data_IF_295203959021
#
_entry.id   IF_295203959021
#
_cell.length_a   1.000
_cell.length_b   1.000
_cell.length_c   1.000
_cell.angle_alpha   90.00
_cell.angle_beta   90.00
_cell.angle_gamma   90.00
#
_symmetry.space_group_name_H-M   'P 1'
#
loop_
_entity.id
_entity.type
_entity.pdbx_description
1 polymer ?
#
# COMPACT_ATOMS: atom_id res chain seq x y z
N UNK A 1 -47.25 -3.90 21.27
CA UNK A 1 -46.29 -3.27 21.42
C UNK A 1 -44.63 -3.74 21.67
N UNK A 2 -44.72 -4.92 22.09
CA UNK A 2 -43.24 -5.33 22.59
C UNK A 2 -42.46 -5.39 21.08
N UNK A 3 -43.46 -6.52 19.83
CA UNK A 3 -42.70 -6.68 18.89
C UNK A 3 -42.08 -6.02 17.78
N UNK A 4 -42.82 -4.30 17.90
CA UNK A 4 -42.31 -3.25 16.90
C UNK A 4 -41.51 -2.87 17.79
N UNK A 5 -40.91 -2.90 18.70
CA UNK A 5 -39.85 -2.10 19.79
C UNK A 5 -39.01 -3.48 19.03
N UNK A 6 -38.69 -4.68 19.30
CA UNK A 6 -37.69 -5.59 18.88
C UNK A 6 -37.15 -5.64 17.39
N UNK A 7 -38.45 -5.32 16.72
CA UNK A 7 -38.29 -4.79 14.82
C UNK A 7 -37.21 -3.76 14.77
N UNK A 8 -37.57 -2.57 15.54
CA UNK A 8 -36.83 -1.42 15.54
C UNK A 8 -35.05 -1.50 16.12
N UNK A 9 -35.25 -2.22 17.23
CA UNK A 9 -33.47 -2.69 17.50
C UNK A 9 -32.76 -3.26 16.39
N UNK A 10 -33.81 -4.29 16.13
CA UNK A 10 -32.95 -5.07 15.46
C UNK A 10 -32.52 -4.33 14.17
N UNK A 11 -33.59 -3.52 13.67
CA UNK A 11 -32.87 -2.91 12.26
C UNK A 11 -31.86 -1.71 12.43
N UNK A 12 -32.13 -1.50 13.58
CA UNK A 12 -30.53 -0.22 14.01
C UNK A 12 -29.34 -0.84 13.75
N UNK A 13 -29.56 -2.21 14.89
CA UNK A 13 -28.46 -2.57 15.05
C UNK A 13 -27.60 -2.92 13.38
N UNK A 14 -28.50 -3.80 12.79
CA UNK A 14 -27.89 -4.21 11.18
C UNK A 14 -27.87 -2.90 10.47
N UNK A 15 -28.31 -1.55 10.88
CA UNK A 15 -27.80 -0.73 10.12
C UNK A 15 -26.55 -0.06 10.67
N UNK A 16 -25.94 -0.52 11.70
CA UNK A 16 -24.73 0.08 12.37
C UNK A 16 -23.94 -0.98 11.86
N UNK A 17 -23.95 -2.22 12.03
CA UNK A 17 -23.45 -3.06 11.47
C UNK A 17 -22.50 -2.92 10.01
N UNK A 18 -23.65 -2.74 9.01
CA UNK A 18 -23.60 -2.10 7.55
C UNK A 18 -22.73 -1.36 7.42
N UNK A 19 -22.89 -0.32 8.57
CA UNK A 19 -22.13 1.10 8.57
C UNK A 19 -20.91 0.47 9.21
N UNK A 20 -20.65 -0.12 9.54
CA UNK A 20 -19.40 -0.44 10.27
C UNK A 20 -17.78 -1.62 9.38
N UNK A 21 -19.29 -2.25 8.49
CA UNK A 21 -18.38 -2.98 7.26
C UNK A 21 -18.06 -1.53 6.21
N UNK A 22 -19.22 -1.07 5.64
CA UNK A 22 -18.42 -0.34 4.92
C UNK A 22 -16.78 0.81 4.95
N UNK A 23 -17.02 1.40 6.60
CA UNK A 23 -15.76 2.03 6.95
C UNK A 23 -14.60 0.67 6.81
N UNK A 24 -14.89 -0.59 7.30
CA UNK A 24 -13.84 -1.14 7.16
C UNK A 24 -13.39 -1.43 5.37
N UNK A 25 -14.14 -1.85 5.09
CA UNK A 25 -13.93 -2.15 3.17
C UNK A 25 -13.07 -1.04 2.59
N UNK A 26 -14.06 0.88 2.69
CA UNK A 26 -13.42 1.75 2.21
C UNK A 26 -11.79 1.96 2.98
N UNK A 27 -11.26 1.46 4.05
CA UNK A 27 -10.44 1.96 4.33
C UNK A 27 -9.08 0.63 3.46
N UNK A 28 -9.70 -0.31 2.96
CA UNK A 28 -8.49 -1.69 2.84
C UNK A 28 -7.75 -1.09 1.45
N UNK A 29 -6.56 -0.74 1.49
CA UNK A 29 -5.13 -0.89 0.49
C UNK A 29 -4.43 -1.94 0.20
N UNK A 30 -4.29 -2.31 -0.99
CA UNK A 30 -3.63 -2.84 -1.54
C UNK A 30 -1.93 -2.51 -1.46
N UNK A 31 -1.12 -2.70 -1.13
CA UNK A 31 0.35 -2.55 -1.74
C UNK A 31 1.01 -3.25 -2.80
N UNK A 32 1.28 -2.85 -3.82
CA UNK A 32 2.01 -3.57 -5.20
C UNK A 32 3.21 -2.91 -5.58
N UNK A 33 4.56 -3.63 -5.61
CA UNK A 33 5.77 -3.65 -5.78
C UNK A 33 5.26 -4.20 -7.20
N UNK A 34 5.94 -3.80 -8.06
CA UNK A 34 6.49 -4.15 -10.08
C UNK A 34 7.92 -4.08 -10.38
N UNK A 35 8.68 -4.82 -10.60
CA UNK A 35 10.09 -4.78 -10.95
C UNK A 35 9.55 -5.21 -12.19
N UNK A 36 9.94 -4.39 -13.84
CA UNK A 36 9.71 -4.82 -14.84
C UNK A 36 11.39 -5.01 -15.33
N UNK A 37 12.25 -5.16 -14.31
CA UNK A 37 13.76 -5.07 -15.01
C UNK A 37 14.45 -3.78 -15.30
N UNK A 38 13.54 -3.54 -15.81
CA UNK A 38 13.98 -1.25 -16.21
C UNK A 38 13.71 -0.30 -15.42
N UNK A 39 12.53 -0.63 -15.03
CA UNK A 39 11.65 0.25 -13.92
C UNK A 39 10.93 -0.81 -12.95
N UNK A 40 11.02 0.00 -11.74
CA UNK A 40 10.74 0.07 -10.35
C UNK A 40 9.63 0.93 -10.37
N UNK A 41 8.28 -0.20 -9.88
CA UNK A 41 6.72 0.86 -9.80
C UNK A 41 6.54 0.45 -8.24
N UNK A 42 5.73 1.20 -7.90
CA UNK A 42 5.65 1.04 -6.58
C UNK A 42 3.86 2.07 -6.24
N UNK A 43 2.82 1.06 -6.17
CA UNK A 43 1.57 1.81 -5.99
C UNK A 43 0.39 1.21 -4.83
N UNK A 44 -0.56 1.98 -4.59
CA UNK A 44 -1.33 1.84 -3.79
C UNK A 44 -2.49 1.86 -4.39
N UNK A 45 -3.61 0.58 -4.63
CA UNK A 45 -4.93 1.29 -4.90
C UNK A 45 -6.34 0.33 -3.99
N UNK A 46 -7.05 0.44 -4.00
CA UNK A 46 -8.13 -0.03 -3.30
C UNK A 46 -8.96 -1.07 -4.37
N UNK A 47 -8.92 -1.98 -3.42
CA UNK A 47 -9.85 -3.30 -4.53
C UNK A 47 -10.43 -3.23 -5.23
N UNK A 48 -11.77 -2.17 -4.62
CA UNK A 48 -12.55 -1.86 -5.39
C UNK A 48 -12.81 -0.45 -6.06
N UNK A 49 -11.81 0.14 -6.29
CA UNK A 49 -11.34 0.62 -7.57
C UNK A 49 -10.61 0.92 -8.27
N UNK A 50 -11.68 0.72 -9.50
CA UNK A 50 -11.01 0.26 -11.03
C UNK A 50 -10.37 1.16 -11.50
N UNK A 51 -10.68 2.73 -11.07
CA UNK A 51 -10.32 3.89 -11.75
C UNK A 51 -8.29 4.15 -12.23
N UNK A 52 -7.76 3.86 -12.77
CA UNK A 52 -6.36 4.77 -13.35
C UNK A 52 -5.72 5.20 -12.24
N UNK A 53 -5.53 4.46 -11.00
CA UNK A 53 -4.45 4.60 -10.47
C UNK A 53 -2.69 5.55 -10.21
N UNK A 54 -2.84 6.92 -10.30
CA UNK A 54 -1.27 7.19 -10.97
C UNK A 54 -0.44 6.24 -9.61
N UNK A 55 0.93 5.41 -10.04
CA UNK A 55 1.64 5.12 -9.44
C UNK A 55 2.04 5.98 -8.38
N UNK A 56 2.27 5.40 -7.30
CA UNK A 56 2.79 6.64 -6.21
C UNK A 56 3.86 6.79 -6.26
N UNK A 57 4.84 6.10 -6.59
CA UNK A 57 6.73 6.36 -7.45
C UNK A 57 6.38 5.24 -8.67
N UNK A 58 7.19 5.54 -9.35
CA UNK A 58 8.05 4.83 -10.68
C UNK A 58 9.37 5.64 -11.36
N UNK A 59 10.52 4.75 -10.96
CA UNK A 59 11.59 5.34 -11.08
C UNK A 59 12.46 4.17 -12.04
N UNK A 60 13.16 4.70 -13.00
CA UNK A 60 14.35 3.48 -13.81
C UNK A 60 14.84 3.40 -12.52
N UNK A 61 15.63 1.36 -12.64
CA UNK A 61 15.83 0.86 -12.14
C UNK A 61 17.38 1.36 -11.80
N UNK A 62 18.24 1.55 -12.93
CA UNK A 62 19.59 2.18 -13.06
C UNK A 62 19.82 3.81 -11.85
N UNK A 63 18.37 4.13 -11.68
CA UNK A 63 18.53 5.62 -10.49
C UNK A 63 18.75 4.89 -9.08
N UNK A 64 18.39 3.72 -9.10
CA UNK A 64 18.08 3.44 -7.57
C UNK A 64 19.63 2.75 -7.42
N UNK A 65 19.59 3.93 -6.11
CA UNK A 65 20.91 3.62 -5.32
C UNK A 65 20.96 2.91 -3.78
N UNK A 66 20.33 3.09 -2.86
CA UNK A 66 19.75 2.26 -1.55
C UNK A 66 18.57 1.88 -1.05
N UNK A 67 18.52 1.26 -0.27
CA UNK A 67 17.05 1.08 0.42
C UNK A 67 17.20 0.76 2.20
N UNK A 68 15.97 1.13 2.84
CA UNK A 68 16.27 0.58 4.07
C UNK A 68 14.51 0.82 4.76
N UNK A 69 13.90 -0.02 5.14
CA UNK A 69 12.61 -0.52 5.88
C UNK A 69 12.62 -0.21 7.53
N UNK A 70 12.10 0.69 7.59
CA UNK A 70 12.30 1.06 9.58
C UNK A 70 10.41 1.26 9.69
N UNK A 71 10.31 0.93 11.17
CA UNK A 71 9.02 1.32 10.98
C UNK A 71 8.05 1.58 10.10
N UNK A 72 7.64 0.54 9.28
CA UNK A 72 6.91 0.05 8.46
C UNK A 72 6.89 1.44 7.24
N UNK A 73 7.72 1.77 7.54
CA UNK A 73 7.82 2.73 6.02
C UNK A 73 9.48 2.38 5.27
N UNK A 74 9.39 2.08 4.10
CA UNK A 74 9.98 1.80 2.98
C UNK A 74 10.96 3.39 2.70
N UNK A 75 12.57 3.38 2.87
CA UNK A 75 13.21 4.63 2.47
C UNK A 75 13.86 4.07 1.37
N UNK A 76 14.22 4.58 0.44
CA UNK A 76 14.76 4.71 -1.00
C UNK A 76 15.41 5.85 -1.23
N UNK A 77 16.64 5.27 -1.72
CA UNK A 77 17.53 6.53 -2.24
C UNK A 77 17.74 6.60 -3.55
N UNK A 78 17.49 7.42 -4.39
CA UNK A 78 17.73 7.22 -5.92
C UNK A 78 19.07 7.83 -6.17
N UNK A 79 19.83 7.82 -7.15
CA UNK A 79 21.28 8.76 -7.10
C UNK A 79 20.71 9.64 -9.19
N UNK A 80 20.42 10.94 -8.88
CA UNK A 80 20.49 11.15 -10.30
C UNK A 80 21.37 10.88 -11.40
N UNK A 81 21.12 11.47 -12.82
CA UNK A 81 22.38 11.38 -13.78
C UNK A 81 23.45 12.62 -13.36
N UNK A 82 23.06 13.79 -12.51
CA UNK A 82 23.72 14.92 -12.19
C UNK A 82 24.71 14.22 -10.84
N UNK A 83 24.47 13.05 -10.42
CA UNK A 83 25.39 12.55 -8.82
C UNK A 83 24.34 13.33 -7.51
N UNK A 84 23.21 13.53 -7.99
CA UNK A 84 22.22 14.03 -6.15
C UNK A 84 21.71 12.76 -6.45
N UNK A 85 21.41 13.03 -4.79
CA UNK A 85 20.60 11.83 -4.40
C UNK A 85 19.10 12.70 -3.71
N UNK A 86 18.08 11.79 -4.07
CA UNK A 86 16.36 12.04 -3.67
C UNK A 86 15.81 11.07 -2.54
N UNK A 87 15.92 11.48 -1.57
CA UNK A 87 15.33 10.07 -0.85
C UNK A 87 13.68 10.44 -0.78
N UNK A 88 13.18 9.21 -0.62
CA UNK A 88 11.70 8.59 -0.90
C UNK A 88 11.10 8.14 0.07
N UNK A 89 9.97 8.16 0.68
CA UNK A 89 9.73 7.81 1.63
C UNK A 89 8.15 7.15 1.28
N UNK A 90 7.89 5.51 1.67
CA UNK A 90 6.69 5.13 1.23
C UNK A 90 6.34 4.29 2.45
N UNK A 91 4.95 4.74 3.17
CA UNK A 91 4.70 4.14 4.19
C UNK A 91 3.97 2.52 3.59
N UNK A 92 4.56 1.78 4.23
CA UNK A 92 4.06 0.50 4.21
C UNK A 92 2.88 0.04 5.08
N UNK A 93 1.85 0.55 4.21
CA UNK A 93 0.18 -0.26 5.44
C UNK A 93 -0.09 -1.29 5.06
N UNK A 94 -0.51 -2.25 6.47
CA UNK A 94 -0.86 -3.62 6.64
C UNK A 94 -0.16 -4.69 5.56
N UNK A 95 1.34 -4.20 5.45
CA UNK A 95 1.82 -5.77 4.71
C UNK A 95 2.83 -6.45 6.06
N UNK A 96 2.43 -7.25 5.81
CA UNK A 96 2.52 -9.19 6.57
C UNK A 96 4.33 -8.86 6.30
N UNK A 97 4.67 -9.47 7.52
CA UNK A 97 6.32 -9.94 7.47
C UNK A 97 6.87 -11.02 6.31
N UNK A 98 6.21 -11.73 6.33
CA UNK A 98 6.34 -12.44 4.47
C UNK A 98 6.80 -11.58 3.17
N UNK A 99 5.99 -10.66 3.18
CA UNK A 99 5.99 -9.28 2.13
C UNK A 99 6.91 -8.97 2.27
N UNK A 100 7.56 -8.38 3.62
CA UNK A 100 8.16 -7.07 3.33
C UNK A 100 9.64 -7.93 3.36
N UNK A 101 10.32 -9.55 3.43
CA UNK A 101 11.02 -9.85 3.46
C UNK A 101 11.32 -10.19 1.88
N UNK A 102 9.99 -10.44 1.16
CA UNK A 102 9.96 -10.45 -0.18
C UNK A 102 10.28 -9.01 -1.00
N UNK A 103 9.79 -8.12 -0.41
CA UNK A 103 10.46 -6.73 -0.85
C UNK A 103 11.78 -6.59 -0.55
N UNK A 104 12.24 -6.82 0.28
CA UNK A 104 13.75 -6.58 0.43
C UNK A 104 14.79 -7.69 -0.44
N UNK A 105 13.86 -8.93 -0.69
CA UNK A 105 14.86 -9.95 -1.48
C UNK A 105 15.12 -9.12 -2.53
N UNK A 106 13.88 -8.82 -3.35
CA UNK A 106 13.47 -8.29 -4.62
C UNK A 106 14.57 -6.65 -4.83
N UNK A 107 14.69 -6.10 -3.65
CA UNK A 107 15.41 -4.63 -3.57
C UNK A 107 17.16 -4.91 -3.52
N UNK A 108 17.35 -6.24 -2.72
CA UNK A 108 19.09 -6.68 -2.72
C UNK A 108 19.23 -7.40 -4.34
N UNK A 109 17.90 -7.52 -4.65
CA UNK A 109 18.76 -8.56 -5.99
C UNK A 109 18.61 -7.39 -7.06
N UNK A 110 18.39 -5.86 -6.97
CA UNK A 110 18.48 -5.16 -7.77
C UNK A 110 19.72 -4.08 -7.32
N UNK A 111 20.03 -4.16 -6.24
CA UNK A 111 21.48 -3.37 -6.06
C UNK A 111 22.94 -4.42 -6.09
N UNK A 112 22.97 -5.72 -6.36
CA UNK A 112 23.69 -6.75 -6.99
C UNK A 112 23.89 -6.55 -8.46
#
# INVERSE_FOLDING_TARGET
MLSFTYSTVILKTAIFIMAVLLIILSRIRIFEFENSGMVITIQYHHPFQKKWMVPFIEFPTHLFHDFSIKNNCLYLTLRKENEEFIDFKVRLYRIGSAQIKKIQQEFEEIKN
#
